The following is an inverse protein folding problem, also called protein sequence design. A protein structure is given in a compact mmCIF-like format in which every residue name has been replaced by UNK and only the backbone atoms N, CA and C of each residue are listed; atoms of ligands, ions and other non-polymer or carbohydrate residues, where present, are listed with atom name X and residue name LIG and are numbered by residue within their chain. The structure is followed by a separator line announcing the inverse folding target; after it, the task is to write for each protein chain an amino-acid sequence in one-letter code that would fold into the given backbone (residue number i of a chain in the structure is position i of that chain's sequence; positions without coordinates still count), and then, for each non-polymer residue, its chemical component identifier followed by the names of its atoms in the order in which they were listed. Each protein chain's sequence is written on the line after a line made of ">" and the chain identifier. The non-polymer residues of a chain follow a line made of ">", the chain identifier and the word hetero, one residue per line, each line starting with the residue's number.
data_IF_996956907793
#
_entry.id   IF_996956907793
#
_cell.length_a   1.000
_cell.length_b   1.000
_cell.length_c   1.000
_cell.angle_alpha   90.00
_cell.angle_beta   90.00
_cell.angle_gamma   90.00
#
_symmetry.space_group_name_H-M   'P 1'
#
loop_
_entity.id
_entity.type
_entity.pdbx_description
1 polymer ?
#
# COMPACT_ATOMS: atom_id res chain seq x y z
N UNK A 1 2.45 18.54 -2.22
CA UNK A 1 1.12 18.75 -2.68
C UNK A 1 0.35 17.83 -2.96
N UNK A 2 -0.99 17.71 -2.89
CA UNK A 2 -1.97 16.91 -3.89
C UNK A 2 -2.88 17.58 -4.94
N UNK A 3 -3.26 17.29 -6.21
CA UNK A 3 -3.72 18.03 -6.81
C UNK A 3 -4.56 18.25 -6.83
N UNK A 4 -5.64 18.47 -5.82
CA UNK A 4 -6.68 18.76 -5.43
C UNK A 4 -7.57 20.06 -5.44
N UNK A 5 -8.12 21.03 -5.86
CA UNK A 5 -8.59 22.22 -6.04
C UNK A 5 -9.44 22.04 -6.30
N UNK A 6 -10.09 23.33 -5.20
CA UNK A 6 -11.37 23.92 -5.64
C UNK A 6 -11.18 25.32 -6.59
N UNK A 7 -11.82 25.47 -7.40
CA UNK A 7 -12.21 26.62 -8.47
C UNK A 7 -13.55 26.92 -8.42
N UNK A 8 -14.11 28.17 -8.26
CA UNK A 8 -15.11 28.82 -8.21
C UNK A 8 -16.15 27.94 -7.68
N UNK A 9 -15.39 27.57 -6.41
CA UNK A 9 -16.42 26.95 -5.40
C UNK A 9 -16.76 24.86 -6.00
N UNK A 10 -16.21 24.96 -6.79
CA UNK A 10 -15.76 23.27 -7.42
C UNK A 10 -15.25 22.35 -7.30
N UNK A 11 -14.78 21.59 -7.35
CA UNK A 11 -13.61 20.95 -7.06
C UNK A 11 -13.16 19.76 -8.43
N UNK A 12 -11.74 20.00 -8.18
CA UNK A 12 -11.31 19.81 -9.64
C UNK A 12 -9.93 18.84 -9.26
N UNK A 13 -9.78 17.43 -10.24
CA UNK A 13 -8.72 17.03 -10.09
C UNK A 13 -8.07 17.25 -11.52
N UNK A 14 -6.64 17.50 -10.98
CA UNK A 14 -5.82 17.87 -12.56
C UNK A 14 -6.24 18.24 -13.79
N UNK A 15 -7.39 19.89 -13.16
CA UNK A 15 -8.11 20.55 -13.65
C UNK A 15 -9.18 19.83 -15.02
N UNK A 16 -9.81 18.76 -14.62
CA UNK A 16 -11.36 18.03 -14.45
C UNK A 16 -12.07 18.68 -13.17
N UNK A 17 -13.58 18.58 -13.29
CA UNK A 17 -14.39 19.47 -12.76
C UNK A 17 -14.84 17.65 -12.11
N UNK A 18 -14.84 17.54 -10.68
CA UNK A 18 -15.25 16.02 -10.40
C UNK A 18 -16.89 16.26 -11.01
N UNK A 19 -17.34 17.22 -10.81
CA UNK A 19 -19.00 17.37 -11.39
C UNK A 19 -19.32 16.91 -12.45
N UNK A 20 -18.35 17.01 -13.58
CA UNK A 20 -18.52 16.46 -14.53
C UNK A 20 -18.34 14.95 -14.91
N UNK A 21 -17.37 14.86 -14.29
CA UNK A 21 -17.34 13.65 -13.66
C UNK A 21 -18.43 12.30 -13.53
N UNK A 22 -19.24 12.81 -12.41
CA UNK A 22 -20.11 12.45 -11.64
C UNK A 22 -21.55 12.65 -13.01
N UNK A 23 -21.24 13.57 -13.82
CA UNK A 23 -22.49 12.96 -15.19
C UNK A 23 -22.22 12.06 -16.27
N UNK A 24 -20.89 11.79 -15.84
CA UNK A 24 -20.38 10.69 -17.05
C UNK A 24 -20.73 9.30 -16.66
N UNK A 25 -19.92 9.45 -15.24
CA UNK A 25 -19.58 8.11 -14.75
C UNK A 25 -20.79 7.66 -13.19
N UNK A 26 -21.24 6.64 -13.47
CA UNK A 26 -22.09 6.17 -11.97
C UNK A 26 -21.38 6.23 -10.84
N UNK A 27 -21.76 6.69 -9.75
CA UNK A 27 -21.02 6.70 -8.41
C UNK A 27 -20.96 5.52 -7.76
N UNK A 28 -20.57 5.16 -6.83
CA UNK A 28 -19.25 5.23 -6.22
C UNK A 28 -17.77 4.67 -7.23
N UNK A 29 -17.21 6.07 -7.28
CA UNK A 29 -15.85 5.62 -7.96
C UNK A 29 -14.74 6.20 -7.57
N UNK A 30 -13.18 5.92 -7.59
CA UNK A 30 -12.46 6.39 -7.29
C UNK A 30 -11.61 6.94 -8.38
N UNK A 31 -10.87 7.93 -8.19
CA UNK A 31 -10.14 9.12 -8.71
C UNK A 31 -8.76 9.41 -8.34
N UNK A 32 -8.09 8.97 -9.57
CA UNK A 32 -6.43 9.23 -8.75
C UNK A 32 -5.80 10.24 -10.06
N UNK A 33 -5.02 11.49 -9.35
CA UNK A 33 -4.11 12.50 -9.92
C UNK A 33 -2.66 11.92 -10.45
N UNK A 34 -2.64 11.28 -11.54
CA UNK A 34 -1.66 10.77 -11.73
C UNK A 34 -0.36 11.95 -11.40
N UNK A 35 -0.23 13.46 -11.43
CA UNK A 35 0.70 14.59 -11.30
C UNK A 35 0.80 13.89 -10.11
N UNK A 36 0.05 13.61 -8.95
CA UNK A 36 0.74 13.72 -7.54
C UNK A 36 1.82 12.30 -7.03
N UNK A 37 1.05 11.30 -8.09
CA UNK A 37 2.08 10.30 -7.69
C UNK A 37 3.25 10.09 -8.40
N UNK A 38 3.68 11.33 -9.58
CA UNK A 38 4.47 11.75 -10.02
C UNK A 38 5.55 12.33 -9.65
N UNK A 39 4.78 13.13 -9.02
CA UNK A 39 5.56 14.25 -7.87
C UNK A 39 6.03 14.10 -6.89
N UNK A 40 5.30 12.48 -5.90
CA UNK A 40 5.50 12.20 -4.68
C UNK A 40 7.25 11.26 -4.99
N UNK A 41 6.63 10.06 -6.04
CA UNK A 41 8.02 9.42 -6.24
C UNK A 41 9.24 10.06 -6.52
N UNK A 42 9.56 11.16 -7.89
CA UNK A 42 9.92 12.55 -7.62
C UNK A 42 11.04 13.31 -7.11
N UNK A 43 9.99 13.97 -5.82
CA UNK A 43 9.89 14.42 -4.38
C UNK A 43 11.34 12.96 -3.70
N UNK A 44 11.19 11.87 -3.49
CA UNK A 44 11.21 10.97 -2.92
C UNK A 44 12.59 10.83 -3.21
N UNK A 45 12.67 10.50 -4.75
CA UNK A 45 13.82 9.79 -5.37
C UNK A 45 14.55 10.85 -5.50
N UNK A 46 14.76 12.01 -5.82
CA UNK A 46 15.49 13.01 -5.79
C UNK A 46 16.36 13.10 -4.15
N UNK A 47 15.77 13.30 -3.39
CA UNK A 47 16.15 13.41 -1.61
C UNK A 47 17.03 12.00 -1.56
N UNK A 48 16.90 10.97 -1.96
CA UNK A 48 17.88 10.28 -2.55
C UNK A 48 19.07 10.02 -3.64
N UNK A 49 19.40 10.66 -3.58
CA UNK A 49 20.16 10.94 -4.99
C UNK A 49 21.81 10.66 -4.99
N UNK A 50 21.99 10.55 -3.45
CA UNK A 50 23.71 9.97 -3.26
C UNK A 50 23.91 8.78 -2.53
N UNK A 51 22.57 7.99 -2.50
CA UNK A 51 22.90 6.68 -2.47
C UNK A 51 22.62 6.01 -3.43
N UNK A 52 23.58 4.59 -2.82
CA UNK A 52 23.08 3.85 -3.98
C UNK A 52 21.94 2.98 -3.77
N UNK A 53 20.85 3.16 -4.22
CA UNK A 53 19.68 2.89 -4.02
C UNK A 53 18.72 2.04 -4.75
N UNK A 54 17.69 1.09 -4.44
CA UNK A 54 16.55 0.83 -5.40
C UNK A 54 15.28 1.45 -4.62
N UNK A 55 14.27 2.16 -4.90
CA UNK A 55 13.18 2.18 -4.61
C UNK A 55 11.73 1.27 -5.08
N UNK A 56 11.71 0.15 -4.16
CA UNK A 56 10.41 -0.68 -4.84
C UNK A 56 9.21 -0.63 -3.68
N UNK A 57 8.43 0.10 -4.75
CA UNK A 57 7.00 -0.03 -4.50
C UNK A 57 5.96 -0.94 -4.16
N UNK A 58 5.63 -0.80 -2.70
CA UNK A 58 5.05 -1.60 -2.24
C UNK A 58 3.41 -2.27 -2.83
N UNK A 59 2.97 -2.94 -3.19
CA UNK A 59 2.54 -2.94 -4.63
C UNK A 59 1.09 -3.27 -3.74
N UNK A 60 0.90 -3.73 -2.45
CA UNK A 60 -0.29 -3.85 -1.86
C UNK A 60 -0.97 -2.75 -1.51
N UNK A 61 -0.08 -1.96 -1.69
CA UNK A 61 -1.07 -0.23 -1.72
C UNK A 61 -2.09 0.31 -2.60
N UNK A 62 -1.50 -0.36 -3.85
CA UNK A 62 -2.26 -0.21 -4.66
C UNK A 62 -1.63 -0.70 -6.53
N UNK A 63 -2.67 -2.02 -6.38
CA UNK A 63 -1.43 -3.44 -7.50
C UNK A 63 -2.60 -2.84 -8.89
N UNK A 64 -3.07 -1.74 -9.10
CA UNK A 64 -3.66 -1.43 -10.47
C UNK A 64 -2.42 -1.10 -11.45
N UNK A 65 -2.22 -1.88 -12.47
CA UNK A 65 -1.74 -1.72 -13.32
C UNK A 65 -0.65 -0.53 -14.22
N UNK A 66 -1.65 -0.04 -14.21
CA UNK A 66 -1.92 1.90 -14.75
C UNK A 66 -0.95 2.18 -13.99
N UNK A 67 -1.32 2.34 -12.44
CA UNK A 67 -0.51 3.10 -11.59
C UNK A 67 0.77 2.28 -11.31
N UNK A 68 1.40 0.78 -11.22
CA UNK A 68 2.54 0.21 -11.54
C UNK A 68 3.10 0.65 -12.70
N UNK A 69 2.65 0.69 -13.87
CA UNK A 69 3.47 1.30 -15.28
C UNK A 69 3.96 2.59 -15.42
N UNK A 70 3.25 3.18 -14.90
CA UNK A 70 3.64 4.77 -14.31
C UNK A 70 5.03 4.72 -13.39
N UNK A 71 5.14 4.06 -12.38
CA UNK A 71 5.89 4.53 -11.62
C UNK A 71 6.97 3.47 -12.10
N UNK A 72 6.80 2.66 -12.69
CA UNK A 72 8.00 1.62 -13.55
C UNK A 72 8.97 2.80 -14.71
N UNK A 73 8.21 3.61 -15.12
CA UNK A 73 8.62 4.37 -16.04
C UNK A 73 9.44 5.64 -15.61
N UNK A 74 9.27 5.62 -14.04
CA UNK A 74 9.98 6.62 -13.58
C UNK A 74 11.15 5.61 -13.01
N UNK A 75 11.39 4.81 -12.90
CA UNK A 75 12.33 3.95 -12.52
C UNK A 75 12.33 3.16 -11.20
N UNK A 76 10.94 3.16 -10.93
CA UNK A 76 10.75 2.27 -9.39
C UNK A 76 10.64 0.78 -9.79
N UNK A 77 11.33 -0.15 -8.64
CA UNK A 77 10.86 -1.43 -8.70
C UNK A 77 9.74 -1.63 -7.78
N UNK A 78 9.52 -2.84 -7.84
CA UNK A 78 8.12 -3.41 -6.74
C UNK A 78 8.91 -4.38 -5.61
N UNK A 79 8.15 -4.07 -4.22
CA UNK A 79 7.91 -5.04 -3.14
C UNK A 79 6.60 -5.97 -3.57
N UNK A 80 6.80 -6.87 -3.50
CA UNK A 80 5.46 -7.82 -3.20
C UNK A 80 5.57 -9.22 -3.01
N UNK A 81 4.24 -9.51 -2.39
CA UNK A 81 3.89 -10.34 -1.42
C UNK A 81 2.68 -11.57 -1.59
N UNK A 82 2.84 -11.92 -3.33
CA UNK A 82 2.49 -12.93 -3.50
C UNK A 82 2.72 -12.65 -5.33
N UNK A 83 2.49 -14.10 -5.71
CA UNK A 83 2.41 -14.23 -6.94
C UNK A 83 2.29 -13.52 -7.95
N UNK A 84 0.55 -12.80 -7.61
CA UNK A 84 -0.63 -11.76 -7.91
C UNK A 84 0.14 -10.67 -8.20
N UNK A 85 1.13 -10.38 -7.25
CA UNK A 85 1.54 -8.97 -7.23
C UNK A 85 2.98 -9.37 -8.14
N UNK A 86 3.42 -10.33 -8.22
CA UNK A 86 4.74 -10.52 -8.69
C UNK A 86 4.38 -10.65 -10.70
N UNK A 87 3.46 -11.14 -11.19
CA UNK A 87 2.34 -10.70 -12.34
C UNK A 87 1.74 -9.87 -12.89
N UNK A 88 1.64 -9.21 -11.69
CA UNK A 88 0.96 -7.52 -11.99
C UNK A 88 2.57 -6.45 -12.39
N UNK A 89 3.10 -6.67 -11.20
CA UNK A 89 4.80 -5.86 -11.38
C UNK A 89 5.43 -6.26 -12.92
N UNK A 90 5.05 -7.75 -13.21
CA UNK A 90 6.07 -7.82 -14.39
C UNK A 90 5.38 -7.19 -15.97
N UNK A 91 3.99 -7.65 -15.64
CA UNK A 91 3.03 -6.90 -16.84
C UNK A 91 3.60 -5.62 -17.24
N UNK A 92 3.00 -5.04 -15.83
CA UNK A 92 3.36 -3.38 -15.64
C UNK A 92 5.01 -2.80 -17.06
N UNK A 93 6.15 -4.01 -16.42
CA UNK A 93 6.81 -3.42 -16.98
C UNK A 93 7.89 -2.93 -16.40
N UNK A 94 7.49 -3.50 -14.63
CA UNK A 94 8.90 -3.54 -13.95
C UNK A 94 10.27 -4.32 -13.92
N UNK A 95 11.77 -4.19 -13.89
CA UNK A 95 12.45 -5.21 -14.51
C UNK A 95 12.22 -6.25 -13.69
N UNK A 96 12.51 -7.55 -13.56
CA UNK A 96 12.64 -8.15 -12.58
C UNK A 96 14.04 -8.29 -11.58
N UNK A 97 14.84 -8.15 -11.86
CA UNK A 97 16.16 -7.07 -10.70
C UNK A 97 15.87 -5.69 -9.72
N UNK A 98 14.58 -5.53 -9.94
CA UNK A 98 13.92 -4.72 -9.17
C UNK A 98 12.91 -4.41 -8.34
N UNK A 99 12.82 -5.94 -8.25
CA UNK A 99 11.22 -6.57 -7.89
C UNK A 99 11.82 -7.38 -6.54
N UNK A 100 11.14 -7.28 -5.08
CA UNK A 100 11.58 -7.95 -3.78
C UNK A 100 10.56 -8.28 -3.61
N UNK A 101 10.50 -9.79 -3.06
CA UNK A 101 9.23 -10.54 -2.59
C UNK A 101 9.58 -11.23 -1.34
N UNK A 102 8.51 -10.58 -0.90
CA UNK A 102 8.44 -10.60 1.17
C UNK A 102 6.86 -11.13 1.21
N UNK A 103 6.80 -11.42 2.56
CA UNK A 103 5.36 -12.20 3.35
C UNK A 103 5.93 -13.51 3.66
N UNK A 104 5.15 -13.75 5.24
CA UNK A 104 5.23 -15.15 5.76
C UNK A 104 4.63 -16.15 4.93
N UNK A 105 3.74 -16.21 4.28
CA UNK A 105 3.19 -17.39 3.60
C UNK A 105 3.66 -17.86 2.11
N UNK A 106 4.82 -17.25 1.69
CA UNK A 106 4.83 -17.55 0.61
C UNK A 106 4.88 -19.09 0.08
N UNK A 107 4.30 -19.47 -0.82
CA UNK A 107 3.70 -21.11 -1.38
C UNK A 107 5.40 -21.27 -2.35
N UNK A 108 5.29 -22.23 -2.11
CA UNK A 108 6.08 -23.36 -3.44
C UNK A 108 6.08 -23.02 -4.86
N UNK A 109 4.83 -23.05 -5.51
CA UNK A 109 4.96 -22.36 -6.49
C UNK A 109 4.98 -21.09 -6.91
N UNK A 110 4.94 -20.16 -5.90
CA UNK A 110 5.18 -18.61 -5.72
C UNK A 110 6.77 -18.39 -5.98
N UNK A 111 7.68 -19.38 -5.07
CA UNK A 111 9.12 -19.05 -5.07
C UNK A 111 9.42 -20.13 -6.58
N UNK A 112 9.02 -20.90 -7.19
CA UNK A 112 9.37 -21.38 -8.46
C UNK A 112 9.00 -20.61 -9.21
N UNK A 113 7.99 -19.52 -9.39
CA UNK A 113 7.72 -18.49 -9.98
C UNK A 113 8.69 -17.56 -10.20
N UNK A 114 8.84 -17.23 -9.21
CA UNK A 114 9.67 -15.88 -8.72
C UNK A 114 11.29 -16.13 -9.33
N UNK A 115 11.86 -17.49 -8.94
CA UNK A 115 13.07 -17.57 -8.95
C UNK A 115 12.80 -17.73 -10.26
N UNK A 116 12.21 -18.80 -11.32
CA UNK A 116 11.83 -18.57 -12.70
C UNK A 116 11.93 -17.19 -13.51
N UNK A 117 11.91 -16.16 -12.60
CA UNK A 117 11.58 -14.97 -13.28
C UNK A 117 12.60 -14.25 -13.16
N UNK A 118 13.62 -14.68 -12.52
CA UNK A 118 15.59 -14.33 -11.91
C UNK A 118 15.00 -12.81 -11.45
N UNK A 119 13.92 -12.49 -9.85
CA UNK A 119 13.55 -11.66 -9.40
C UNK A 119 15.33 -10.56 -9.09
N UNK A 120 15.09 -9.77 -8.31
CA UNK A 120 16.30 -9.32 -6.89
C UNK A 120 16.33 -10.08 -5.95
N UNK A 121 15.50 -10.40 -5.03
CA UNK A 121 15.27 -10.96 -4.08
C UNK A 121 14.24 -11.51 -3.26
N UNK A 122 14.66 -13.14 -2.60
CA UNK A 122 13.01 -12.95 -1.71
C UNK A 122 13.83 -13.04 -0.12
N UNK A 123 13.09 -11.95 0.29
CA UNK A 123 13.16 -12.25 1.54
C UNK A 123 12.27 -12.93 2.30
N UNK A 124 13.11 -14.28 3.36
CA UNK A 124 12.70 -14.96 3.89
C UNK A 124 12.35 -14.18 5.58
N UNK A 125 11.41 -14.96 5.85
CA UNK A 125 10.64 -14.64 7.28
C UNK A 125 10.90 -16.02 8.15
N UNK A 126 11.17 -16.98 7.75
CA UNK A 126 11.70 -18.70 8.48
C UNK A 126 12.79 -19.47 8.26
N UNK A 127 12.97 -20.34 9.09
CA UNK A 127 14.17 -21.45 8.00
C UNK A 127 13.49 -22.33 7.57
N UNK A 128 12.40 -22.51 7.58
CA UNK A 128 11.41 -23.63 6.55
C UNK A 128 11.31 -22.83 5.61
N UNK A 129 11.53 -21.87 5.60
CA UNK A 129 10.84 -21.05 3.95
C UNK A 129 13.06 -20.98 3.12
N UNK A 130 13.53 -20.47 4.02
CA UNK A 130 14.78 -20.59 3.49
C UNK A 130 15.04 -22.37 3.02
N UNK A 131 14.85 -23.64 4.17
CA UNK A 131 15.19 -25.15 3.07
C UNK A 131 14.20 -25.21 1.86
N UNK A 132 13.04 -24.51 1.76
CA UNK A 132 11.95 -24.70 0.85
C UNK A 132 12.78 -24.49 -0.23
N UNK A 133 13.27 -22.76 -0.10
CA UNK A 133 13.72 -22.00 -1.36
C UNK A 133 14.83 -22.91 -1.68
N UNK A 134 16.19 -23.15 -0.60
CA UNK A 134 17.26 -23.99 -0.97
C UNK A 134 16.73 -25.30 -1.85
N UNK A 135 15.87 -25.96 -1.25
CA UNK A 135 15.47 -27.55 -2.21
C UNK A 135 15.03 -27.02 -3.58
N UNK A 136 13.85 -25.60 -3.45
CA UNK A 136 13.81 -25.36 -5.11
C UNK A 136 14.45 -25.18 -5.91
N UNK A 137 16.20 -24.08 -5.43
CA UNK A 137 16.58 -23.46 -5.96
C UNK A 137 17.88 -24.33 -6.31
N UNK A 138 18.02 -25.55 -5.63
CA UNK A 138 18.83 -26.87 -5.88
C UNK A 138 18.44 -27.17 -7.27
N UNK A 139 17.01 -27.88 -7.02
CA UNK A 139 16.29 -28.74 -8.31
C UNK A 139 16.09 -27.91 -9.62
N UNK A 140 16.00 -26.31 -9.40
CA UNK A 140 16.23 -25.48 -10.80
C UNK A 140 17.59 -25.36 -11.40
N UNK A 141 18.50 -25.77 -10.64
CA UNK A 141 19.85 -25.28 -10.45
C UNK A 141 20.13 -23.77 -10.89
N UNK A 142 19.33 -22.64 -9.87
CA UNK A 142 19.79 -21.78 -9.85
C UNK A 142 20.34 -21.02 -8.88
N UNK A 143 20.86 -19.78 -9.05
CA UNK A 143 21.36 -19.18 -7.91
C UNK A 143 20.31 -17.88 -7.63
N UNK A 144 19.94 -17.81 -6.34
CA UNK A 144 18.96 -17.18 -5.79
C UNK A 144 19.24 -16.40 -4.73
N UNK A 145 19.01 -14.72 -4.98
CA UNK A 145 19.49 -13.90 -3.85
C UNK A 145 18.68 -14.00 -2.59
N UNK A 146 18.61 -14.16 -1.50
CA UNK A 146 18.07 -14.14 -0.35
C UNK A 146 18.36 -12.63 0.45
N UNK A 147 17.16 -12.33 0.85
CA UNK A 147 17.51 -11.81 1.66
C UNK A 147 16.51 -11.90 3.13
N UNK A 148 16.92 -11.66 4.11
CA UNK A 148 16.50 -12.13 5.88
C UNK A 148 15.98 -10.90 6.28
N UNK A 149 14.91 -11.27 6.63
CA UNK A 149 13.61 -10.19 7.58
C UNK A 149 13.94 -10.34 8.63
N UNK A 150 14.46 -9.28 9.49
CA UNK A 150 15.01 -9.21 10.70
C UNK A 150 13.65 -8.58 11.82
N UNK A 151 13.84 -9.15 12.68
CA UNK A 151 12.80 -8.47 13.68
C UNK A 151 13.40 -7.38 14.94
N UNK A 152 13.57 -6.24 14.72
CA UNK A 152 14.82 -5.73 15.39
C UNK A 152 14.13 -5.70 17.20
N UNK A 153 13.19 -6.30 17.68
CA UNK A 153 12.47 -5.55 18.54
C UNK A 153 11.89 -4.24 19.03
N UNK A 154 11.28 -3.40 17.74
CA UNK A 154 11.00 -1.68 18.37
C UNK A 154 9.62 -1.61 18.32
N UNK A 155 8.71 -1.51 18.74
CA UNK A 155 7.67 -0.64 18.72
C UNK A 155 7.34 0.23 18.10
N UNK A 156 6.93 0.59 16.80
CA UNK A 156 6.73 1.77 16.39
C UNK A 156 5.18 3.02 16.86
N UNK A 157 4.99 2.47 17.85
CA UNK A 157 3.82 3.20 18.05
C UNK A 157 2.98 3.56 17.74
N UNK A 158 2.54 2.67 16.54
CA UNK A 158 1.20 2.46 15.95
C UNK A 158 -0.11 1.86 15.86
N UNK A 159 -0.99 1.85 15.00
CA UNK A 159 -2.50 1.23 15.40
C UNK A 159 -1.80 -0.18 15.57
N UNK A 160 -2.62 -1.06 16.42
CA UNK A 160 -2.53 -2.30 17.04
C UNK A 160 -2.53 -3.71 15.82
N UNK A 161 -3.55 -2.82 14.95
CA UNK A 161 -3.36 -4.00 13.86
C UNK A 161 -2.27 -3.68 12.55
N UNK A 162 -1.30 -2.68 12.37
CA UNK A 162 -0.51 -2.39 11.78
C UNK A 162 0.93 -2.06 12.13
N UNK A 163 1.39 -2.40 13.28
CA UNK A 163 2.72 -2.67 13.70
C UNK A 163 2.98 -3.68 13.50
N UNK A 164 4.46 -3.74 13.33
CA UNK A 164 4.75 -5.20 12.96
C UNK A 164 6.23 -5.84 13.15
N UNK A 165 6.73 -4.93 14.15
CA UNK A 165 8.14 -4.96 15.12
C UNK A 165 8.11 -5.27 16.47
N UNK A 166 6.87 -6.07 16.88
CA UNK A 166 6.91 -6.13 18.73
C UNK A 166 7.30 -7.73 18.60
N UNK A 167 8.22 -8.43 19.68
CA UNK A 167 8.62 -9.53 19.79
C UNK A 167 7.54 -10.66 19.38
N UNK A 168 6.63 -10.58 19.59
CA UNK A 168 5.44 -11.36 19.51
C UNK A 168 4.64 -11.34 17.93
N UNK A 169 5.32 -10.50 17.28
CA UNK A 169 4.53 -10.29 15.72
C UNK A 169 4.99 -11.19 14.83
N UNK A 170 3.90 -12.34 13.73
CA UNK A 170 4.67 -13.12 13.38
C UNK A 170 5.83 -12.94 12.01
N UNK A 171 6.40 -11.42 12.44
CA UNK A 171 7.21 -11.40 10.92
C UNK A 171 8.21 -11.12 11.38
N UNK A 172 9.35 -11.53 10.58
CA UNK A 172 10.94 -11.58 10.69
C UNK A 172 11.28 -12.87 11.63
N UNK A 173 12.58 -13.07 12.02
CA UNK A 173 13.59 -13.44 12.52
C UNK A 173 14.24 -12.72 13.40
N UNK A 174 14.29 -13.50 14.65
CA UNK A 174 15.02 -12.98 16.03
C UNK A 174 16.78 -13.20 15.24
N UNK A 175 17.39 -11.89 15.46
CA UNK A 175 18.58 -10.68 15.08
C UNK A 175 19.28 -12.08 15.61
N UNK A 176 19.85 -13.23 16.32
CA UNK A 176 20.95 -14.24 17.00
C UNK A 176 20.30 -15.27 15.83
N UNK A 177 19.25 -15.55 15.55
CA UNK A 177 18.96 -16.43 14.36
C UNK A 177 19.29 -15.99 13.09
N UNK A 178 19.59 -14.69 12.40
CA UNK A 178 19.53 -13.95 11.06
C UNK A 178 21.20 -14.42 11.37
N UNK A 179 22.12 -13.66 12.39
CA UNK A 179 23.23 -13.97 12.59
C UNK A 179 24.23 -15.63 12.56
N UNK A 180 23.23 -16.60 12.98
CA UNK A 180 23.42 -18.21 12.59
C UNK A 180 23.13 -18.46 10.87
N UNK A 181 22.40 -17.61 10.35
CA UNK A 181 21.75 -18.45 9.39
C UNK A 181 23.20 -17.69 8.03
N UNK A 182 23.89 -15.80 8.35
CA UNK A 182 24.66 -15.68 7.81
C UNK A 182 25.85 -16.29 7.71
N UNK A 183 26.16 -17.02 8.90
CA UNK A 183 27.26 -17.54 8.95
C UNK A 183 27.23 -18.71 8.53
N UNK A 184 26.04 -19.78 8.33
CA UNK A 184 25.91 -21.06 7.54
C UNK A 184 25.62 -20.93 6.37
N UNK A 185 25.12 -19.96 6.06
CA UNK A 185 25.30 -19.73 4.28
C UNK A 185 25.88 -19.15 3.24
N UNK A 186 26.87 -18.51 3.98
CA UNK A 186 27.73 -17.64 3.11
C UNK A 186 28.33 -18.08 2.15
N UNK A 187 29.04 -19.05 2.24
CA UNK A 187 29.43 -20.33 0.70
C UNK A 187 28.46 -20.84 0.21
N UNK A 188 27.13 -20.87 0.08
CA UNK A 188 26.29 -22.01 -0.56
C UNK A 188 26.17 -21.91 -2.16
N UNK A 189 26.33 -22.82 -2.94
CA UNK A 189 26.54 -22.88 -4.36
C UNK A 189 25.01 -21.90 -4.72
N UNK A 190 24.12 -22.81 -4.15
CA UNK A 190 22.42 -22.09 -5.03
C UNK A 190 22.05 -21.15 -4.20
N UNK A 191 22.57 -20.41 -3.22
CA UNK A 191 21.61 -19.84 -2.15
C UNK A 191 22.91 -18.31 -2.15
N UNK A 192 22.87 -16.90 -2.66
CA UNK A 192 23.65 -15.95 -2.37
C UNK A 192 22.79 -14.67 -1.22
N UNK A 193 23.25 -15.56 0.14
CA UNK A 193 22.32 -15.13 1.52
C UNK A 193 22.84 -13.52 1.67
N UNK A 194 22.56 -12.70 0.98
CA UNK A 194 23.55 -11.10 1.09
C UNK A 194 22.92 -10.01 2.05
N UNK A 195 21.38 -10.35 1.75
CA UNK A 195 20.31 -9.42 2.16
C UNK A 195 19.88 -9.27 3.71
N UNK A 196 19.59 -8.28 4.08
CA UNK A 196 18.90 -7.97 5.54
C UNK A 196 17.62 -6.68 5.22
N UNK A 197 16.85 -7.28 5.74
CA UNK A 197 15.54 -6.76 5.68
C UNK A 197 14.82 -6.55 6.37
N UNK A 198 14.19 -5.35 7.04
CA UNK A 198 13.30 -5.05 8.12
C UNK A 198 12.12 -3.98 7.44
N UNK A 199 10.57 -4.34 8.67
CA UNK A 199 9.48 -3.68 8.56
C UNK A 199 9.32 -3.30 9.56
N UNK A 200 9.07 -2.58 10.41
CA UNK A 200 8.89 -2.17 11.40
C UNK A 200 7.24 -1.09 11.75
N UNK A 201 6.61 -1.09 10.72
CA UNK A 201 5.31 -0.62 10.66
C UNK A 201 4.82 0.08 9.65
N UNK A 202 3.33 0.49 9.86
CA UNK A 202 2.93 1.50 8.84
C UNK A 202 1.95 2.92 9.42
N UNK A 203 2.59 3.08 8.69
CA UNK A 203 1.33 4.87 9.23
C UNK A 203 2.37 5.31 10.13
N UNK A 204 4.16 5.52 10.21
CA UNK A 204 4.60 5.81 11.53
C UNK A 204 4.68 7.17 10.71
N UNK A 205 4.55 7.89 11.96
CA UNK A 205 4.46 9.79 12.59
C UNK A 205 5.73 10.27 12.84
N UNK A 206 6.23 9.43 13.38
CA UNK A 206 7.50 10.16 14.30
C UNK A 206 8.79 9.22 13.39
N UNK A 207 9.56 9.97 14.17
CA UNK A 207 11.23 9.33 13.46
C UNK A 207 12.11 8.64 14.16
N UNK A 208 11.81 8.95 15.31
CA UNK A 208 12.61 8.17 16.50
C UNK A 208 12.81 6.23 16.32
N UNK A 209 11.25 5.76 15.85
CA UNK A 209 11.24 4.47 15.38
C UNK A 209 12.30 3.82 14.71
N UNK A 210 12.11 4.93 13.69
CA UNK A 210 13.36 4.61 11.91
C UNK A 210 14.81 5.06 12.63
N UNK A 211 15.37 5.87 13.48
CA UNK A 211 16.48 5.98 14.42
C UNK A 211 16.64 4.82 14.95
N UNK A 212 16.13 4.45 15.84
CA UNK A 212 16.14 3.31 16.98
C UNK A 212 16.68 1.32 16.02
N UNK A 213 15.82 1.77 14.85
CA UNK A 213 15.79 0.45 14.17
C UNK A 213 17.70 0.34 13.37
N UNK A 214 17.28 1.79 12.73
CA UNK A 214 18.63 1.63 12.00
C UNK A 214 19.82 1.81 12.31
N UNK A 215 20.14 2.43 13.41
CA UNK A 215 21.05 2.26 14.76
C UNK A 215 21.33 0.63 15.37
N UNK A 216 20.39 -0.20 15.14
CA UNK A 216 20.41 -1.62 15.67
C UNK A 216 21.14 -2.20 14.62
N UNK A 217 20.61 -1.85 13.23
CA UNK A 217 21.20 -3.11 11.94
C UNK A 217 22.44 -2.28 11.63
N UNK A 218 22.75 -1.10 11.94
CA UNK A 218 23.70 -0.57 11.75
C UNK A 218 25.23 -1.58 12.51
N UNK A 219 24.68 -1.49 13.86
CA UNK A 219 25.60 -2.73 15.27
C UNK A 219 25.28 -3.90 14.61
N UNK A 220 24.50 -4.75 13.84
CA UNK A 220 24.28 -6.06 13.41
C UNK A 220 25.30 -6.16 12.56
N UNK A 221 25.01 -5.15 11.29
CA UNK A 221 25.84 -5.47 9.81
C UNK A 221 27.56 -5.22 10.26
N UNK A 222 27.80 -4.20 11.08
CA UNK A 222 29.41 -4.25 11.84
C UNK A 222 30.04 -5.33 12.00
N UNK A 223 29.02 -5.61 12.95
CA UNK A 223 29.61 -6.90 13.72
C UNK A 223 29.67 -8.25 12.52
N UNK A 224 28.79 -8.62 11.59
CA UNK A 224 28.55 -9.57 11.03
C UNK A 224 29.39 -9.41 9.82
N UNK A 225 29.60 -8.12 9.02
CA UNK A 225 31.02 -7.87 7.91
C UNK A 225 32.13 -7.62 8.76
N UNK A 226 32.43 -7.75 9.98
CA UNK A 226 33.97 -7.63 10.28
C UNK A 226 34.74 -8.50 9.94
N UNK A 227 35.81 -7.89 8.82
CA UNK A 227 36.57 -8.63 8.46
C UNK A 227 36.34 -9.13 7.06
N UNK A 228 34.95 -9.53 6.60
CA UNK A 228 34.43 -9.78 5.39
C UNK A 228 32.96 -8.72 4.89
N UNK A 229 33.06 -8.50 3.55
CA UNK A 229 31.80 -8.47 2.82
C UNK A 229 30.27 -9.33 3.13
N UNK A 230 29.74 -9.85 4.46
CA UNK A 230 28.95 -10.50 3.95
C UNK A 230 27.49 -9.88 3.59
N UNK A 231 26.85 -9.20 4.14
CA UNK A 231 25.54 -8.47 3.83
C UNK A 231 25.80 -7.15 2.79
N UNK A 232 25.66 -7.49 1.65
CA UNK A 232 25.47 -6.58 0.81
C UNK A 232 24.39 -5.33 0.42
N UNK A 233 23.40 -6.02 0.90
CA UNK A 233 22.05 -5.01 0.35
C UNK A 233 21.42 -4.52 2.48
N UNK A 234 20.78 -3.53 2.35
CA UNK A 234 20.27 -3.34 3.23
C UNK A 234 18.45 -2.93 2.87
N UNK A 235 17.79 -3.52 3.12
CA UNK A 235 16.51 -3.36 2.80
C UNK A 235 15.57 -2.69 4.50
N UNK A 236 15.63 -1.30 3.85
CA UNK A 236 14.65 -0.27 5.11
C UNK A 236 13.41 -0.41 5.07
N UNK A 237 12.48 -1.62 3.96
CA UNK A 237 11.11 -1.30 4.22
C UNK A 237 10.39 -0.05 3.85
N UNK A 238 9.25 0.18 4.40
CA UNK A 238 8.63 1.22 4.08
C UNK A 238 8.37 1.81 5.30
N UNK A 239 6.58 2.33 6.17
CA UNK A 239 5.68 2.47 6.83
C UNK A 239 5.87 4.29 7.17
N UNK A 240 6.04 5.04 6.05
CA UNK A 240 6.54 6.61 6.21
C UNK A 240 5.27 6.66 6.20
N UNK A 241 4.50 7.53 7.55
CA UNK A 241 2.46 7.72 6.97
C UNK A 241 2.68 9.11 6.77
N UNK A 242 1.50 9.34 6.33
CA UNK A 242 0.93 10.70 5.68
C UNK A 242 -0.05 11.00 6.64
N UNK A 243 -0.54 12.41 6.48
CA UNK A 243 -1.31 13.51 7.37
C UNK A 243 -3.05 13.07 6.55
N UNK A 244 -3.53 11.96 7.94
CA UNK A 244 -4.97 11.87 7.22
C UNK A 244 -6.19 13.41 8.60
N UNK A 245 -5.15 13.01 9.99
CA UNK A 245 -6.29 14.45 10.29
C UNK A 245 -5.79 15.33 10.70
N UNK A 246 -4.75 16.19 10.14
CA UNK A 246 -3.41 17.38 10.50
C UNK A 246 -2.85 16.80 11.38
N UNK A 247 -2.63 15.59 11.29
CA UNK A 247 -1.10 15.50 12.06
C UNK A 247 0.20 15.72 11.58
N UNK A 248 1.29 15.86 12.29
CA UNK A 248 2.55 15.95 11.63
C UNK A 248 2.69 15.34 11.02
N UNK A 249 3.18 14.90 10.00
CA UNK A 249 3.46 14.30 8.93
C UNK A 249 5.31 13.86 9.19
N UNK A 250 6.15 13.37 9.06
CA UNK A 250 7.42 12.98 9.10
C UNK A 250 8.14 13.81 7.38
N UNK A 251 8.87 14.75 7.99
CA UNK A 251 9.67 15.49 6.51
C UNK A 251 10.39 14.33 6.30
N UNK A 252 10.27 14.08 4.51
CA UNK A 252 11.40 13.48 3.85
C UNK A 252 12.51 13.53 3.85
N UNK A 253 12.89 14.98 3.95
CA UNK A 253 14.10 15.25 4.22
C UNK A 253 14.77 14.95 5.66
N UNK A 254 13.88 14.71 7.11
CA UNK A 254 14.57 14.12 8.22
C UNK A 254 14.79 12.62 7.89
N UNK A 255 13.80 11.66 7.22
CA UNK A 255 14.26 10.22 7.29
C UNK A 255 14.88 10.15 6.59
N UNK A 256 15.32 10.64 4.89
CA UNK A 256 16.92 10.67 4.49
C UNK A 256 18.18 10.98 5.29
N UNK A 257 18.27 11.90 6.01
CA UNK A 257 19.41 12.62 7.18
C UNK A 257 19.27 11.24 7.65
N UNK A 258 18.47 10.84 8.19
CA UNK A 258 19.04 9.53 9.08
C UNK A 258 19.69 8.45 8.36
N UNK A 259 19.18 7.76 7.31
CA UNK A 259 19.51 7.05 6.25
C UNK A 259 21.05 7.39 5.95
N UNK A 260 21.22 8.84 5.69
CA UNK A 260 22.22 8.96 5.21
C UNK A 260 23.70 8.89 6.46
N UNK A 261 22.93 9.34 7.53
CA UNK A 261 24.11 9.12 8.83
C UNK A 261 24.19 7.91 9.19
N UNK A 262 23.49 6.74 9.31
CA UNK A 262 23.20 5.94 9.71
C UNK A 262 23.37 4.47 8.77
N UNK A 263 23.43 4.65 7.40
CA UNK A 263 23.16 3.27 6.53
C UNK A 263 24.40 3.72 5.23
N UNK A 264 25.19 4.96 4.97
CA UNK A 264 25.90 5.17 4.38
C UNK A 264 27.12 4.63 3.97
N UNK A 265 27.58 4.70 5.54
CA UNK A 265 29.33 3.97 5.84
C UNK A 265 29.14 2.38 5.49
N UNK A 266 27.96 1.92 6.07
CA UNK A 266 27.95 0.39 5.41
C UNK A 266 28.34 -0.42 4.22
N UNK A 267 28.52 0.27 2.76
CA UNK A 267 28.87 -0.01 1.89
C UNK A 267 27.86 -1.34 1.60
N UNK A 268 26.68 -1.04 1.76
CA UNK A 268 25.41 -1.77 1.59
C UNK A 268 24.39 -0.92 0.54
N UNK A 269 24.23 -1.85 -0.94
CA UNK A 269 23.03 -1.15 -1.65
C UNK A 269 21.71 -0.92 -1.42
N UNK A 270 21.16 -0.12 -0.74
CA UNK A 270 19.65 0.29 -0.20
C UNK A 270 18.59 -0.10 -1.42
N UNK A 271 17.50 -0.91 -0.23
CA UNK A 271 16.04 -0.87 -0.48
C UNK A 271 15.35 0.03 0.28
N UNK A 272 14.49 0.85 -0.83
CA UNK A 272 12.96 1.08 0.88
C UNK A 272 12.03 0.62 -0.36
N UNK A 273 10.76 0.53 0.73
CA UNK A 273 9.62 0.04 0.10
C UNK A 273 8.78 0.84 0.25
N UNK A 274 8.66 2.09 -0.10
CA UNK A 274 7.42 3.09 0.05
C UNK A 274 6.25 2.09 -0.78
N UNK A 275 5.18 2.58 0.15
CA UNK A 275 3.58 2.50 -0.53
C UNK A 275 2.59 3.92 -0.04
N UNK A 276 1.94 3.95 0.60
CA UNK A 276 1.02 4.89 1.35
C UNK A 276 1.26 6.12 0.94
N UNK A 277 2.77 6.36 1.25
CA UNK A 277 3.70 7.91 0.84
C UNK A 277 3.43 8.22 -0.47
N UNK A 278 3.51 6.97 -0.88
CA UNK A 278 3.39 7.73 -2.74
C UNK A 278 1.92 7.59 -3.61
N UNK A 279 1.37 7.36 -2.89
CA UNK A 279 -0.15 7.01 -4.18
C UNK A 279 -1.50 7.62 -2.70
N UNK A 280 -1.19 7.47 -1.41
CA UNK A 280 -2.47 7.74 -0.84
C UNK A 280 -3.50 9.26 -0.92
N UNK A 281 -2.42 10.36 -1.03
CA UNK A 281 -2.66 11.49 -1.40
C UNK A 281 -3.46 11.63 -2.82
N UNK A 282 -2.76 10.94 -4.08
CA UNK A 282 -3.44 11.11 -5.18
C UNK A 282 -4.92 10.80 -5.19
N UNK A 283 -5.72 9.51 -4.77
CA UNK A 283 -6.84 9.26 -4.47
C UNK A 283 -7.85 9.96 -3.99
N UNK A 284 -8.88 10.03 -4.58
CA UNK A 284 -10.35 9.99 -3.97
C UNK A 284 -11.43 9.22 -4.32
N UNK A 285 -12.52 9.01 -3.24
CA UNK A 285 -13.47 8.08 -3.83
C UNK A 285 -14.49 9.47 -3.87
N UNK A 286 -15.14 9.39 -5.04
CA UNK A 286 -16.50 9.84 -5.19
C UNK A 286 -17.23 9.43 -4.90
N UNK A 287 -18.56 9.84 -3.97
CA UNK A 287 -19.60 8.95 -3.91
C UNK A 287 -20.84 10.27 -3.85
N UNK A 288 -22.31 9.74 -3.94
CA UNK A 288 -23.45 10.18 -3.90
C UNK A 288 -24.49 10.14 -2.40
N UNK A 289 -24.99 11.57 -2.11
CA UNK A 289 -25.86 11.21 -1.07
C UNK A 289 -26.93 10.89 -1.38
N UNK A 290 -27.69 9.57 -0.84
CA UNK A 290 -28.78 8.64 -1.21
C UNK A 290 -29.93 9.37 -0.54
N UNK A 291 -29.62 9.60 1.31
CA UNK A 291 -30.78 10.17 2.11
C UNK A 291 -29.95 10.80 3.30
N UNK A 292 -30.72 11.93 3.84
CA UNK A 292 -30.34 12.72 5.06
C UNK A 292 -31.60 11.68 5.99
N UNK A 293 -31.26 11.23 6.59
CA UNK A 293 -31.94 10.44 7.60
C UNK A 293 -31.76 11.09 8.93
N UNK A 294 -33.18 11.79 9.88
CA UNK A 294 -32.88 12.56 10.77
C UNK A 294 -32.89 11.16 12.20
N UNK A 295 -32.15 10.70 12.68
CA UNK A 295 -32.92 10.32 14.21
C UNK A 295 -32.72 11.17 15.65
N UNK A 296 -33.12 11.07 16.38
CA UNK A 296 -33.30 11.96 17.99
C UNK A 296 -32.35 12.82 18.36
N UNK A 297 -31.14 12.51 17.86
CA UNK A 297 -29.90 12.83 18.29
C UNK A 297 -29.01 13.20 17.06
N UNK A 298 -29.36 12.56 15.76
CA UNK A 298 -28.00 12.38 14.55
C UNK A 298 -28.97 12.55 13.25
N UNK A 299 -27.98 13.35 12.51
CA UNK A 299 -27.95 13.64 11.30
C UNK A 299 -27.09 12.33 10.64
N UNK A 300 -27.73 11.16 10.02
CA UNK A 300 -27.15 10.30 8.89
C UNK A 300 -27.03 10.76 7.40
N UNK A 301 -25.97 10.72 6.70
CA UNK A 301 -25.91 10.74 5.61
C UNK A 301 -25.53 9.62 4.60
N UNK A 302 -26.81 8.88 4.55
CA UNK A 302 -26.46 7.48 3.76
C UNK A 302 -25.82 7.40 2.35
N UNK A 303 -24.94 7.10 2.03
CA UNK A 303 -24.46 7.00 0.71
C UNK A 303 -23.69 6.15 -0.08
N UNK A 304 -23.60 6.13 -1.36
CA UNK A 304 -23.61 5.42 -1.96
C UNK A 304 -22.17 4.10 -2.06
N UNK A 305 -21.57 4.67 -1.63
CA UNK A 305 -20.02 3.68 -0.99
C UNK A 305 -20.19 3.16 0.36
N UNK A 306 -19.76 1.87 0.10
CA UNK A 306 -19.84 1.29 1.82
C UNK A 306 -18.41 0.96 2.09
N UNK A 307 -18.07 0.26 3.00
CA UNK A 307 -17.07 -0.41 3.69
C UNK A 307 -16.44 -1.34 2.67
N UNK A 308 -17.54 -2.17 1.53
CA UNK A 308 -16.98 -2.72 0.99
C UNK A 308 -15.81 -2.27 -0.33
N UNK A 309 -16.09 -1.03 -0.76
CA UNK A 309 -15.35 -0.31 -1.42
C UNK A 309 -14.13 0.65 -0.83
N UNK A 310 -14.12 1.20 0.46
CA UNK A 310 -13.24 1.64 1.37
C UNK A 310 -12.93 1.19 2.82
N UNK A 311 -12.44 -0.04 3.14
CA UNK A 311 -12.36 -1.20 3.91
C UNK A 311 -12.17 -0.49 5.10
N UNK A 312 -11.31 0.47 5.11
CA UNK A 312 -10.09 1.21 6.34
C UNK A 312 -10.84 1.98 7.61
N UNK A 313 -11.88 2.89 7.32
CA UNK A 313 -13.06 2.79 7.98
C UNK A 313 -13.09 2.02 9.55
N UNK A 314 -14.29 0.72 8.34
CA UNK A 314 -14.43 -0.26 9.43
C UNK A 314 -13.13 -1.01 9.93
N UNK A 315 -12.52 -1.45 9.14
CA UNK A 315 -11.14 -2.37 9.63
C UNK A 315 -10.22 -2.20 10.66
N UNK A 316 -10.03 -0.48 10.70
CA UNK A 316 -9.02 0.36 11.30
C UNK A 316 -9.28 1.31 12.36
N UNK A 317 -10.47 1.58 12.60
CA UNK A 317 -11.59 3.34 12.73
C UNK A 317 -10.87 4.07 11.90
N UNK A 318 -9.68 3.85 10.72
CA UNK A 318 -9.24 4.91 9.81
C UNK A 318 -10.56 6.07 9.62
N UNK A 319 -9.39 7.31 9.95
CA UNK A 319 -9.95 8.79 9.91
C UNK A 319 -9.70 8.77 7.80
N UNK A 320 -10.36 9.33 7.47
CA UNK A 320 -10.44 9.76 6.21
C UNK A 320 -11.18 11.37 5.96
N UNK A 321 -10.60 12.29 5.53
CA UNK A 321 -11.41 13.69 5.06
C UNK A 321 -12.22 13.39 4.45
N UNK A 322 -14.18 13.76 4.56
CA UNK A 322 -15.04 13.86 4.14
C UNK A 322 -15.46 15.14 3.17
N UNK A 323 -15.50 15.79 2.33
CA UNK A 323 -16.09 17.12 1.60
C UNK A 323 -16.85 17.04 0.72
N UNK A 324 -17.74 17.89 0.52
CA UNK A 324 -18.69 18.15 -0.59
C UNK A 324 -18.00 18.41 -2.07
N UNK A 325 -18.03 18.11 -2.66
CA UNK A 325 -17.14 18.15 -4.43
C UNK A 325 -18.08 19.94 -4.42
N UNK A 326 -18.67 20.31 -4.30
CA UNK A 326 -19.60 21.74 -4.42
C UNK A 326 -18.80 22.57 -2.79
N UNK A 327 -17.82 23.47 -2.73
CA UNK A 327 -17.84 24.38 -1.74
C UNK A 327 -19.43 25.44 -1.56
N UNK A 328 -20.32 25.05 -0.82
CA UNK A 328 -20.94 25.80 -0.50
C UNK A 328 -21.16 27.07 0.36
N UNK A 329 -21.27 28.08 0.73
CA UNK A 329 -21.13 28.95 1.82
C UNK A 329 -22.43 28.20 2.60
N UNK A 330 -22.57 28.30 4.13
CA UNK A 330 -23.82 28.12 4.15
C UNK A 330 -23.70 27.55 6.30
N UNK A 331 -24.94 27.25 6.70
CA UNK A 331 -24.72 27.12 8.04
C UNK A 331 -24.63 25.00 7.99
N UNK A 332 -23.02 25.20 9.05
CA UNK A 332 -22.70 23.65 9.16
C UNK A 332 -23.94 22.79 9.89
N UNK A 333 -23.51 22.07 9.96
CA UNK A 333 -24.53 20.76 10.54
C UNK A 333 -23.75 19.55 10.85
N UNK A 334 -23.99 18.57 12.29
CA UNK A 334 -23.36 17.46 12.78
C UNK A 334 -23.63 16.72 11.91
N UNK A 335 -23.63 15.42 11.12
CA UNK A 335 -23.85 14.57 10.63
C UNK A 335 -22.55 13.20 11.28
N UNK A 336 -23.45 12.16 10.87
CA UNK A 336 -22.15 10.99 10.72
C UNK A 336 -22.88 10.03 9.35
N UNK A 337 -21.34 9.72 8.77
CA UNK A 337 -21.45 9.00 7.36
C UNK A 337 -21.26 7.73 7.26
N UNK A 338 -22.70 6.95 7.06
CA UNK A 338 -22.74 5.29 6.56
C UNK A 338 -22.72 5.21 4.93
N UNK A 339 -22.34 4.17 4.92
CA UNK A 339 -22.31 3.44 3.34
C UNK A 339 -23.85 2.52 3.67
N UNK A 340 -24.39 1.79 2.58
CA UNK A 340 -25.55 1.18 2.56
C UNK A 340 -25.14 -0.17 2.86
N UNK A 341 -24.14 -1.25 3.28
CA UNK A 341 -23.97 -2.22 3.75
C UNK A 341 -24.83 -2.63 5.07
N UNK A 342 -25.15 -4.02 4.88
CA UNK A 342 -25.94 -4.37 6.35
C UNK A 342 -25.21 -4.68 7.55
N UNK A 343 -24.32 -3.61 7.68
CA UNK A 343 -22.94 -3.35 8.62
C UNK A 343 -23.07 -2.81 9.33
N UNK A 344 -23.39 -2.50 11.33
CA UNK A 344 -23.33 -1.52 11.97
C UNK A 344 -21.61 -0.86 11.77
N UNK A 345 -20.56 -1.61 11.35
CA UNK A 345 -19.19 -1.19 10.82
C UNK A 345 -19.17 -0.41 9.72
N UNK A 346 -20.31 -0.06 8.71
CA UNK A 346 -20.15 0.71 7.33
C UNK A 346 -20.09 2.02 7.91
N UNK A 347 -19.93 2.30 8.81
CA UNK A 347 -19.67 3.53 9.02
C UNK A 347 -18.24 4.76 9.15
N UNK A 348 -18.13 5.60 8.16
CA UNK A 348 -16.73 5.76 7.51
C UNK A 348 -16.74 7.26 8.21
N UNK A 349 -17.28 7.98 9.39
CA UNK A 349 -16.85 8.92 10.15
C UNK A 349 -17.99 9.38 11.03
N UNK A 350 -17.81 9.44 12.50
CA UNK A 350 -19.03 9.93 13.66
C UNK A 350 -18.60 11.70 13.61
N UNK A 351 -19.89 12.21 14.05
CA UNK A 351 -19.63 13.59 14.12
C UNK A 351 -18.67 14.22 13.55
N UNK A 352 -19.33 14.28 12.11
CA UNK A 352 -18.42 15.57 11.09
C UNK A 352 -19.14 17.06 11.13
N UNK A 353 -18.60 17.73 10.90
CA UNK A 353 -19.53 19.31 10.68
C UNK A 353 -19.14 19.47 9.51
N UNK A 354 -20.13 19.77 8.55
CA UNK A 354 -20.28 19.87 6.65
C UNK A 354 -21.32 20.84 7.03
N UNK A 355 -21.09 21.56 5.88
CA UNK A 355 -22.72 22.46 5.55
C UNK A 355 -23.74 21.56 5.04
N UNK A 356 -24.48 22.08 5.19
CA UNK A 356 -26.22 21.61 4.92
C UNK A 356 -25.82 20.76 3.51
N UNK A 357 -26.27 19.49 3.72
CA UNK A 357 -26.29 18.33 2.80
C UNK A 357 -27.51 17.78 2.66
N UNK A 358 -27.94 18.15 1.50
CA UNK A 358 -29.37 17.13 0.63
C UNK A 358 -28.70 15.84 -0.05
N UNK A 359 -30.44 15.15 0.19
CA UNK A 359 -30.02 13.91 -0.85
C UNK A 359 -29.55 14.07 -2.65
N UNK A 360 -28.85 13.52 -3.49
CA UNK A 360 -28.52 13.25 -4.64
C UNK A 360 -26.96 14.73 -5.15
N UNK A 361 -26.58 15.38 -3.40
CA UNK A 361 -25.30 16.00 -3.87
C UNK A 361 -24.11 14.82 -3.75
N UNK A 362 -23.01 15.14 -3.78
CA UNK A 362 -21.98 14.49 -3.87
C UNK A 362 -20.81 15.12 -2.83
N UNK A 363 -20.32 13.72 -2.83
CA UNK A 363 -19.30 14.03 -1.82
C UNK A 363 -17.57 13.69 -1.88
N UNK A 364 -16.92 13.76 -1.55
CA UNK A 364 -15.85 13.01 -1.81
C UNK A 364 -14.66 12.75 -0.73
N UNK A 365 -14.15 11.23 -0.89
CA UNK A 365 -13.69 10.80 0.40
C UNK A 365 -12.04 11.31 0.05
N UNK A 366 -11.09 11.86 0.99
CA UNK A 366 -9.78 11.81 0.28
C UNK A 366 -8.72 10.90 1.04
N UNK A 367 -7.12 11.17 0.21
CA UNK A 367 -6.53 10.14 1.02
C UNK A 367 -6.30 8.55 0.69
N UNK A 368 -7.67 8.32 -0.11
CA UNK A 368 -7.73 6.90 -0.47
C UNK A 368 -7.07 5.87 -1.72
N UNK A 369 -5.42 6.73 -2.13
CA UNK A 369 -4.80 5.90 -3.11
C UNK A 369 -4.14 5.05 -2.97
N UNK A 370 -4.18 4.98 -1.41
CA UNK A 370 -3.35 3.47 -0.82
C UNK A 370 -4.73 2.80 0.04
N UNK A 371 -4.61 1.51 0.06
CA UNK A 371 -5.50 0.75 0.82
C UNK A 371 -6.81 1.00 0.75
N UNK A 372 -7.26 1.16 -0.39
CA UNK A 372 -8.49 1.99 -0.66
C UNK A 372 -9.05 0.81 -1.70
N UNK A 373 -8.76 0.95 -2.96
CA UNK A 373 -9.20 -0.15 -3.91
C UNK A 373 -9.07 -1.24 -4.54
N UNK A 374 -7.49 -1.27 -3.13
CA UNK A 374 -6.83 -3.08 -2.90
C UNK A 374 -7.98 -3.79 -2.20
N UNK A 375 -8.18 -3.27 -1.34
CA UNK A 375 -8.90 -3.75 0.01
C UNK A 375 -10.82 -4.03 -0.87
N UNK A 376 -10.66 -3.73 -1.95
CA UNK A 376 -12.31 -3.61 -2.06
C UNK A 376 -12.82 -4.96 -2.70
N UNK A 377 -14.09 -5.39 -2.06
CA UNK A 377 -14.99 -6.72 -2.30
C UNK A 377 -16.07 -6.49 -2.88
N UNK A 378 -17.20 -7.66 -2.95
CA UNK A 378 -18.25 -7.74 -3.58
C UNK A 378 -18.79 -8.29 -2.33
N UNK A 379 -18.86 -7.71 -1.44
CA UNK A 379 -19.29 -8.09 0.11
C UNK A 379 -21.04 -7.47 -0.34
N UNK A 380 -22.02 -7.90 0.25
CA UNK A 380 -23.52 -7.57 -0.01
C UNK A 380 -23.82 -7.47 -1.82
N UNK A 381 -23.13 -8.38 -2.21
CA UNK A 381 -23.28 -8.91 -3.82
C UNK A 381 -23.31 -7.74 -4.40
N UNK A 382 -22.45 -6.20 -4.41
CA UNK A 382 -21.95 -5.00 -4.66
C UNK A 382 -21.28 -5.59 -6.09
N UNK A 383 -21.22 -4.61 -6.36
CA UNK A 383 -20.63 -4.58 -8.11
C UNK A 383 -18.80 -4.22 -7.32
N UNK A 384 -17.62 -4.81 -8.00
CA UNK A 384 -16.38 -3.68 -7.80
C UNK A 384 -16.40 -2.75 -8.51
N UNK A 385 -16.24 -1.12 -7.73
CA UNK A 385 -16.24 -0.12 -8.27
C UNK A 385 -15.09 0.60 -9.40
N UNK A 386 -15.72 1.11 -10.21
CA UNK A 386 -14.30 1.58 -11.48
C UNK A 386 -13.42 2.21 -10.77
N UNK A 387 -12.22 2.30 -11.48
CA UNK A 387 -10.97 3.20 -11.21
C UNK A 387 -10.90 4.48 -12.41
N UNK A 388 -10.60 5.72 -11.85
CA UNK A 388 -10.34 6.82 -13.24
C UNK A 388 -9.09 7.20 -12.86
N UNK A 389 -8.37 7.89 -13.76
CA UNK A 389 -6.86 8.48 -13.41
C UNK A 389 -6.96 9.52 -14.19
N UNK A 390 -6.47 10.87 -14.15
CA UNK A 390 -6.43 11.89 -15.04
C UNK A 390 -4.81 12.13 -14.69
N UNK A 391 -4.50 12.27 -15.89
CA UNK A 391 -3.09 13.03 -16.25
C UNK A 391 -3.42 14.54 -17.38
N UNK A 392 -2.97 15.59 -16.77
CA UNK A 392 -2.73 17.00 -17.45
C UNK A 392 -3.93 16.92 -18.51
N UNK A 393 -5.33 16.90 -17.44
CA UNK A 393 -6.78 17.11 -18.11
C UNK A 393 -7.10 16.01 -18.99
N UNK A 394 -6.34 14.98 -19.51
CA UNK A 394 -6.91 14.11 -19.81
C UNK A 394 -7.37 12.78 -19.05
N UNK A 395 -8.59 11.96 -19.07
CA UNK A 395 -9.29 11.36 -18.22
C UNK A 395 -9.25 9.98 -18.83
N UNK A 396 -8.61 8.85 -17.82
CA UNK A 396 -8.91 7.21 -18.90
C UNK A 396 -9.22 6.56 -16.97
N UNK A 397 -10.28 5.64 -17.97
CA UNK A 397 -10.83 4.56 -17.04
C UNK A 397 -9.31 3.35 -16.89
N UNK A 398 -9.18 3.12 -15.84
CA UNK A 398 -7.97 2.46 -15.45
C UNK A 398 -8.40 0.98 -15.29
N UNK A 399 -9.66 0.91 -14.32
CA UNK A 399 -10.15 -0.48 -13.60
C UNK A 399 -12.13 -0.32 -14.15
N UNK A 400 -12.45 -1.22 -14.89
CA UNK A 400 -14.03 -1.15 -15.55
C UNK A 400 -14.39 -1.50 -14.19
N UNK A 401 -15.87 -1.33 -14.12
CA UNK A 401 -17.10 -1.76 -12.71
C UNK A 401 -16.68 -3.40 -12.98
N UNK A 402 -16.91 -4.05 -11.92
CA UNK A 402 -16.94 -5.48 -12.12
C UNK A 402 -18.52 -5.84 -11.24
N UNK A 403 -19.51 -6.27 -12.36
CA UNK A 403 -20.79 -5.85 -12.38
C UNK A 403 -20.88 -7.51 -11.76
N UNK A 404 -22.50 -7.10 -11.12
CA UNK A 404 -22.84 -7.95 -10.62
C UNK A 404 -23.38 -9.42 -11.49
N UNK A 405 -23.78 -9.16 -12.65
CA UNK A 405 -23.56 -10.14 -13.69
C UNK A 405 -22.26 -10.85 -14.02
N UNK A 406 -21.16 -10.31 -14.12
CA UNK A 406 -19.87 -10.32 -14.40
C UNK A 406 -19.30 -11.34 -13.25
N UNK A 407 -19.45 -11.28 -11.85
CA UNK A 407 -19.09 -11.57 -11.01
C UNK A 407 -19.96 -13.24 -10.72
N UNK A 408 -21.30 -13.22 -11.07
CA UNK A 408 -22.41 -14.38 -10.97
C UNK A 408 -21.83 -15.63 -12.43
N UNK A 409 -21.03 -14.76 -13.08
CA UNK A 409 -20.70 -16.09 -14.50
C UNK A 409 -19.69 -17.01 -14.16
N UNK A 410 -18.76 -16.42 -12.80
CA UNK A 410 -17.96 -17.61 -12.36
C UNK A 410 -18.55 -18.20 -10.99
N UNK A 411 -19.91 -18.87 -11.00
CA UNK A 411 -20.55 -19.54 -9.95
C UNK A 411 -21.07 -20.80 -10.82
N UNK A 412 -21.27 -22.14 -10.43
CA UNK A 412 -21.39 -23.28 -11.59
C UNK A 412 -22.97 -23.48 -10.49
N UNK A 413 -24.31 -24.12 -11.14
CA UNK A 413 -25.55 -24.93 -10.91
C UNK A 413 -25.17 -26.40 -10.49
N UNK A 414 -25.14 -26.50 -9.49
CA UNK A 414 -24.52 -27.88 -9.58
C UNK A 414 -25.70 -29.17 -10.12
N UNK A 415 -25.55 -29.67 -10.93
CA UNK A 415 -26.71 -30.60 -11.71
C UNK A 415 -27.51 -31.85 -10.62
N UNK A 416 -27.36 -32.01 -9.94
CA UNK A 416 -28.39 -31.77 -8.64
C UNK A 416 -29.27 -31.24 -7.91
N UNK A 417 -29.43 -29.98 -8.28
CA UNK A 417 -29.99 -28.93 -7.93
C UNK A 417 -31.02 -29.02 -8.45
N UNK A 418 -31.80 -29.38 -9.69
CA UNK A 418 -32.93 -29.61 -10.15
C UNK A 418 -33.70 -30.86 -10.41
N UNK A 419 -32.94 -31.48 -8.93
CA UNK A 419 -33.80 -32.91 -8.54
C UNK A 419 -34.14 -33.24 -7.34
N UNK A 420 -33.92 -32.04 -6.56
CA UNK A 420 -34.29 -31.59 -5.02
C UNK A 420 -35.44 -31.33 -5.13
N UNK A 421 -36.69 -31.74 -4.80
CA UNK A 421 -38.19 -32.08 -4.41
C UNK A 421 -38.63 -30.70 -3.50
#
# INVERSE_FOLDING_TARGET
>A
MNNLKFKKNELYVEGISVKSLTKKFITPFYCYSSNTIVQKYKEFEKSLKYLDKTICYAVKANPNVAILKMLAKLGAGAEVVSEGELKRALIAGIHPKKIVFSGVGKKAEEIIFAIKKNILQINIESEDELKMIENIANRLKKKVQIGIRVNPNIDAETHKKITTGRQEDKFGLNIKMVEKIFKKYKYNQNLDVVGLSVHIGSQIMSINPFKKTFLKLKKFINKINNKEKIIKVLDLGGGIGINYKNEKAIAIKDYVKIILNLCNDLNCKLIVEPGRMLVAESGILVTKVLFVKKNKKTNFLVIDAGMNDLMRPALYDAYHEIKNIKNSRGNKKLYTIVGPICETADTFVKNILLNKINSEDFLFISNVGAYGSSMSSSYNSRPIIMELMIHKKKLSVIRKINTVDEQITRETMPGWINKIK
#
